data_IF_470496534252
#
_entry.id   IF_470496534252
#
_cell.length_a   1.000
_cell.length_b   1.000
_cell.length_c   1.000
_cell.angle_alpha   90.00
_cell.angle_beta   90.00
_cell.angle_gamma   90.00
#
_symmetry.space_group_name_H-M   'P 1'
#
loop_
_entity.id
_entity.type
_entity.pdbx_description
1 polymer ?
#
# COMPACT_ATOMS: atom_id res chain seq x y z
N UNK A 1 16.51 -32.60 19.14
CA UNK A 1 16.30 -32.62 17.78
C UNK A 1 14.98 -33.19 17.37
N UNK A 2 13.92 -32.40 17.43
CA UNK A 2 12.62 -32.86 17.17
C UNK A 2 12.45 -32.70 15.88
N UNK A 3 11.99 -34.05 15.95
CA UNK A 3 11.31 -34.68 14.42
C UNK A 3 10.29 -33.87 13.72
N UNK A 4 10.53 -33.02 12.61
CA UNK A 4 9.16 -32.38 12.02
C UNK A 4 8.25 -33.87 11.09
N UNK A 5 7.40 -34.03 11.65
CA UNK A 5 6.50 -34.94 11.13
C UNK A 5 6.00 -34.25 9.88
N UNK A 6 6.67 -34.85 8.34
CA UNK A 6 5.83 -34.20 7.17
C UNK A 6 4.39 -34.85 6.78
N UNK A 7 3.72 -34.38 7.37
CA UNK A 7 2.21 -34.70 6.48
C UNK A 7 2.20 -34.89 5.28
N UNK A 8 2.25 -36.00 4.86
CA UNK A 8 1.86 -36.21 3.44
C UNK A 8 1.10 -36.49 3.01
N UNK A 9 0.04 -35.13 3.19
CA UNK A 9 -1.41 -35.09 2.77
C UNK A 9 -1.83 -34.14 1.07
N UNK A 10 -2.52 -35.01 0.27
CA UNK A 10 -2.78 -34.22 -0.81
C UNK A 10 -3.54 -32.54 -0.13
N UNK A 11 -3.26 -31.67 -0.79
CA UNK A 11 -3.90 -30.59 0.03
C UNK A 11 -5.63 -30.81 -0.53
N UNK A 12 -6.21 -30.12 0.83
CA UNK A 12 -7.64 -30.64 0.26
C UNK A 12 -7.89 -29.31 -0.35
N UNK A 13 -7.43 -28.26 -0.92
CA UNK A 13 -7.62 -27.16 -1.53
C UNK A 13 -8.04 -27.29 -3.09
N UNK A 14 -8.49 -26.36 -3.85
CA UNK A 14 -8.43 -26.74 -5.40
C UNK A 14 -7.06 -26.00 -6.14
N UNK A 15 -7.06 -26.34 -6.85
CA UNK A 15 -5.75 -26.07 -7.91
C UNK A 15 -5.56 -24.58 -7.91
N UNK A 16 -6.73 -23.68 -7.79
CA UNK A 16 -6.82 -22.09 -7.99
C UNK A 16 -6.24 -21.47 -6.44
N UNK A 17 -7.02 -22.39 -5.24
CA UNK A 17 -6.75 -22.11 -4.08
C UNK A 17 -5.91 -22.08 -3.55
N UNK A 18 -4.95 -23.14 -3.82
CA UNK A 18 -3.52 -23.81 -3.59
C UNK A 18 -2.61 -22.69 -4.15
N UNK A 19 -2.77 -21.97 -5.52
CA UNK A 19 -2.00 -21.10 -5.73
C UNK A 19 -2.28 -19.65 -4.98
N UNK A 20 -3.22 -19.51 -4.91
CA UNK A 20 -3.76 -18.11 -4.35
C UNK A 20 -3.22 -18.57 -2.79
N UNK A 21 -3.32 -19.14 -2.15
CA UNK A 21 -2.43 -19.51 -0.71
C UNK A 21 -0.84 -19.51 -0.92
N UNK A 22 -0.37 -19.70 -1.96
CA UNK A 22 1.07 -20.03 -1.87
C UNK A 22 1.86 -18.33 -2.38
N UNK A 23 1.00 -17.57 -2.84
CA UNK A 23 0.93 -16.48 -3.38
C UNK A 23 0.65 -15.41 -2.24
N UNK A 24 -0.18 -15.33 -1.10
CA UNK A 24 -0.37 -14.77 0.02
C UNK A 24 0.97 -15.11 1.11
N UNK A 25 1.67 -16.62 0.97
CA UNK A 25 2.63 -16.92 1.90
C UNK A 25 3.94 -16.54 0.90
N UNK A 26 3.78 -16.24 -0.31
CA UNK A 26 4.96 -15.50 -0.81
C UNK A 26 4.80 -14.04 -0.35
N UNK A 27 3.85 -13.48 -0.37
CA UNK A 27 4.02 -12.09 0.33
C UNK A 27 5.11 -11.77 1.66
N UNK A 28 4.79 -12.65 2.53
CA UNK A 28 4.78 -13.18 3.84
C UNK A 28 6.47 -13.26 3.82
N UNK A 29 7.22 -14.22 3.08
CA UNK A 29 8.31 -14.55 2.78
C UNK A 29 9.10 -13.51 2.44
N UNK A 30 8.37 -12.63 1.29
CA UNK A 30 8.95 -11.26 1.07
C UNK A 30 9.37 -10.50 1.86
N UNK A 31 8.63 -10.28 2.96
CA UNK A 31 8.91 -9.60 4.17
C UNK A 31 9.65 -9.63 5.18
N UNK A 32 9.20 -11.20 5.60
CA UNK A 32 10.64 -11.58 6.65
C UNK A 32 12.22 -11.23 6.17
N UNK A 33 11.71 -11.77 4.59
CA UNK A 33 13.68 -11.13 4.27
C UNK A 33 13.78 -9.39 3.87
N UNK A 34 12.60 -8.87 3.19
CA UNK A 34 13.03 -7.26 4.04
C UNK A 34 13.30 -6.89 5.12
N UNK A 35 12.87 -7.63 6.10
CA UNK A 35 13.07 -7.27 7.57
C UNK A 35 14.52 -8.02 8.21
N UNK A 36 15.07 -8.93 7.60
CA UNK A 36 15.98 -9.67 8.26
C UNK A 36 16.98 -8.90 7.39
N UNK A 37 16.79 -8.49 5.78
CA UNK A 37 18.10 -7.58 5.52
C UNK A 37 18.23 -6.42 5.91
N UNK A 38 16.59 -5.81 6.38
CA UNK A 38 17.06 -4.16 6.47
C UNK A 38 17.64 -4.55 7.96
N UNK A 39 17.68 -5.56 8.81
CA UNK A 39 18.39 -5.70 9.91
C UNK A 39 19.83 -5.34 9.87
N UNK A 40 20.47 -6.24 8.81
CA UNK A 40 21.72 -6.77 8.31
C UNK A 40 22.43 -5.63 7.80
N UNK A 41 21.67 -4.21 6.60
CA UNK A 41 22.06 -3.05 5.84
C UNK A 41 22.97 -2.14 6.96
N UNK A 42 24.22 -1.96 6.36
CA UNK A 42 25.40 -0.97 7.32
C UNK A 42 25.20 0.29 5.60
N UNK A 43 25.77 1.06 6.13
CA UNK A 43 25.81 2.36 5.02
C UNK A 43 26.75 1.70 3.96
N UNK A 44 26.80 0.52 3.67
CA UNK A 44 27.74 -0.16 2.19
C UNK A 44 26.98 -1.12 1.61
N UNK A 45 25.39 -1.38 2.06
CA UNK A 45 24.91 -2.54 1.42
C UNK A 45 23.86 -2.13 0.59
N UNK A 46 23.86 -3.21 -0.38
CA UNK A 46 23.11 -2.77 -1.46
C UNK A 46 21.62 -3.35 -1.64
N UNK A 47 20.62 -3.10 -1.18
CA UNK A 47 19.60 -3.45 -0.62
C UNK A 47 18.93 -4.08 -2.75
N UNK A 48 18.91 -5.37 -2.81
CA UNK A 48 18.27 -6.32 -3.62
C UNK A 48 17.12 -6.16 -3.38
N UNK A 49 16.27 -5.77 -4.66
CA UNK A 49 14.98 -5.95 -4.60
C UNK A 49 13.65 -7.01 -3.92
N UNK A 50 12.99 -7.10 -3.39
CA UNK A 50 12.56 -8.56 -2.36
C UNK A 50 12.03 -9.77 -2.94
N UNK A 51 11.49 -9.12 -4.12
CA UNK A 51 10.74 -10.52 -4.95
C UNK A 51 12.28 -10.91 -5.79
N UNK A 52 13.37 -10.40 -6.38
CA UNK A 52 14.44 -10.97 -6.88
C UNK A 52 14.61 -12.40 -5.84
N UNK A 53 15.29 -12.10 -4.20
CA UNK A 53 14.98 -13.13 -3.31
C UNK A 53 14.34 -14.30 -3.15
N UNK A 54 12.67 -13.79 -3.56
CA UNK A 54 11.63 -14.77 -3.09
C UNK A 54 12.05 -16.23 -3.60
N UNK A 55 12.21 -16.98 -2.67
CA UNK A 55 12.40 -18.55 -2.73
C UNK A 55 11.10 -19.04 -2.57
N UNK A 56 10.77 -20.03 -3.53
CA UNK A 56 9.59 -21.26 -3.48
C UNK A 56 9.78 -21.89 -2.09
N UNK A 57 11.10 -22.40 -1.81
CA UNK A 57 11.32 -23.13 -1.01
C UNK A 57 11.06 -22.51 0.32
N UNK A 58 11.04 -21.61 0.26
CA UNK A 58 10.98 -20.85 1.82
C UNK A 58 9.27 -20.79 1.94
N UNK A 59 8.99 -20.26 0.64
CA UNK A 59 7.16 -20.36 0.99
C UNK A 59 6.70 -21.60 0.98
N UNK A 60 7.28 -22.96 0.54
CA UNK A 60 6.64 -24.11 0.69
C UNK A 60 6.73 -24.97 1.97
N UNK A 61 8.21 -24.24 2.71
CA UNK A 61 8.41 -24.19 4.36
C UNK A 61 7.35 -24.24 5.04
N UNK A 62 6.71 -22.59 5.26
CA UNK A 62 6.14 -22.18 5.85
C UNK A 62 4.72 -23.54 5.35
N UNK A 63 4.51 -24.27 4.51
CA UNK A 63 2.62 -25.57 4.60
C UNK A 63 3.17 -26.36 4.82
N UNK A 64 4.74 -26.74 5.56
CA UNK A 64 5.44 -27.91 6.19
C UNK A 64 5.91 -28.75 4.61
N UNK A 65 5.54 -28.08 3.49
CA UNK A 65 5.80 -29.12 2.44
C UNK A 65 7.27 -28.46 1.30
N UNK A 66 7.65 -29.15 0.72
CA UNK A 66 8.69 -29.13 -0.09
C UNK A 66 8.52 -27.89 -1.57
N UNK A 67 9.65 -27.49 -1.74
CA UNK A 67 9.41 -26.90 -3.47
C UNK A 67 8.97 -27.22 -4.07
N UNK A 68 8.95 -29.16 -4.24
CA UNK A 68 7.66 -29.20 -5.42
C UNK A 68 6.20 -29.09 -5.39
N UNK A 69 5.93 -28.86 -4.69
CA UNK A 69 4.67 -27.82 -4.12
C UNK A 69 4.37 -26.92 -5.28
N UNK A 70 5.31 -25.71 -4.95
CA UNK A 70 5.35 -24.55 -5.59
C UNK A 70 5.27 -24.91 -7.21
N UNK A 71 6.49 -25.45 -7.34
CA UNK A 71 6.65 -26.14 -9.25
C UNK A 71 5.59 -26.41 -9.87
N UNK A 72 5.38 -27.36 -9.37
CA UNK A 72 3.86 -28.00 -9.75
C UNK A 72 2.67 -26.98 -10.22
N UNK A 73 2.45 -26.40 -9.41
CA UNK A 73 1.54 -24.72 -9.25
C UNK A 73 2.02 -24.11 -10.70
N UNK A 74 3.23 -23.25 -10.50
CA UNK A 74 3.28 -22.16 -10.91
C UNK A 74 4.59 -22.87 -12.24
N UNK A 75 4.44 -23.74 -12.24
CA UNK A 75 5.53 -24.26 -13.14
C UNK A 75 7.41 -23.56 -13.71
N UNK A 76 7.37 -22.52 -12.50
CA UNK A 76 9.03 -22.04 -12.47
C UNK A 76 8.94 -20.96 -11.54
N UNK A 77 10.47 -20.83 -10.75
CA UNK A 77 10.27 -20.03 -10.29
C UNK A 77 10.13 -18.71 -10.67
N UNK A 78 10.58 -18.07 -11.79
CA UNK A 78 10.49 -16.78 -12.09
C UNK A 78 8.54 -16.70 -12.24
N UNK A 79 7.72 -17.50 -12.49
CA UNK A 79 6.29 -17.63 -12.60
C UNK A 79 6.10 -17.45 -11.62
N UNK A 80 5.93 -18.33 -9.76
CA UNK A 80 5.68 -17.56 -8.97
C UNK A 80 6.21 -16.19 -8.52
N UNK A 81 7.16 -16.13 -9.13
CA UNK A 81 8.04 -14.39 -8.41
C UNK A 81 6.82 -13.28 -8.69
N UNK A 82 6.31 -13.67 -10.46
CA UNK A 82 5.54 -12.80 -11.32
C UNK A 82 4.15 -12.88 -10.50
N UNK A 83 3.63 -14.06 -10.04
CA UNK A 83 2.34 -13.76 -9.84
C UNK A 83 2.58 -13.53 -8.30
N UNK A 84 3.64 -13.75 -7.42
CA UNK A 84 3.41 -12.91 -6.43
C UNK A 84 3.50 -11.29 -6.50
N UNK A 85 4.49 -11.13 -7.31
CA UNK A 85 4.53 -9.61 -7.83
C UNK A 85 3.30 -8.72 -7.78
N UNK A 86 2.43 -9.40 -8.73
CA UNK A 86 0.96 -9.04 -9.49
C UNK A 86 0.06 -9.09 -8.04
N UNK A 87 0.37 -10.05 -7.11
CA UNK A 87 -0.92 -9.63 -6.48
C UNK A 87 -0.39 -8.59 -5.53
N UNK A 88 0.71 -8.30 -5.06
CA UNK A 88 1.26 -7.15 -4.23
C UNK A 88 0.97 -5.97 -4.93
N UNK A 89 0.99 -6.11 -6.27
CA UNK A 89 0.27 -5.40 -7.54
C UNK A 89 -1.06 -4.98 -7.28
N UNK A 90 -1.60 -5.38 -6.62
CA UNK A 90 -3.31 -5.64 -6.69
C UNK A 90 -4.14 -5.38 -5.71
N UNK A 91 -4.04 -4.19 -4.97
CA UNK A 91 -4.44 -3.95 -4.04
C UNK A 91 -5.94 -3.83 -4.18
N UNK A 92 -6.46 -3.26 -5.18
CA UNK A 92 -7.94 -2.96 -5.86
C UNK A 92 -9.20 -3.58 -4.99
N UNK A 93 -8.55 -4.86 -4.73
CA UNK A 93 -9.89 -5.02 -3.53
C UNK A 93 -9.71 -4.60 -2.07
N UNK A 94 -8.94 -4.09 -1.60
CA UNK A 94 -8.50 -2.95 -0.31
C UNK A 94 -9.40 -1.96 -0.63
N UNK A 95 -9.14 -1.43 -1.82
CA UNK A 95 -9.32 0.13 -2.14
C UNK A 95 -10.82 -0.09 -2.14
N UNK A 96 -11.57 -0.96 -2.36
CA UNK A 96 -12.78 -0.39 -2.41
C UNK A 96 -13.20 -0.77 -1.24
N UNK A 97 -12.68 -1.65 -0.26
CA UNK A 97 -12.66 -1.24 1.39
C UNK A 97 -12.59 -0.13 2.39
N UNK A 98 -12.24 1.10 1.70
CA UNK A 98 -11.94 2.32 2.23
C UNK A 98 -12.83 2.93 3.24
N UNK A 99 -13.09 2.69 4.13
CA UNK A 99 -14.09 4.05 4.88
C UNK A 99 -13.67 5.33 5.04
N UNK A 100 -13.89 6.31 4.64
CA UNK A 100 -13.78 7.51 4.56
C UNK A 100 -14.59 8.19 5.59
N UNK A 101 -14.07 9.37 6.16
CA UNK A 101 -15.12 10.14 7.37
C UNK A 101 -16.00 10.84 6.29
N UNK A 102 -16.99 10.54 6.68
CA UNK A 102 -18.59 11.36 6.44
C UNK A 102 -18.40 12.43 5.98
N UNK A 103 -18.90 14.00 5.22
CA UNK A 103 -18.70 15.25 5.95
C UNK A 103 -20.12 15.50 6.86
N UNK A 104 -21.06 14.84 6.86
CA UNK A 104 -21.72 15.35 7.22
C UNK A 104 -21.77 14.74 9.22
N UNK A 105 -20.60 14.34 9.41
CA UNK A 105 -20.10 14.04 10.96
C UNK A 105 -19.45 15.59 11.48
N UNK A 106 -19.49 16.30 10.80
CA UNK A 106 -18.19 17.40 11.30
C UNK A 106 -18.86 19.07 10.98
N UNK A 107 -19.04 19.52 11.84
CA UNK A 107 -19.19 20.96 11.85
C UNK A 107 -18.89 22.27 10.69
N UNK A 108 -17.55 21.77 10.11
CA UNK A 108 -16.54 21.99 9.24
C UNK A 108 -15.98 21.67 8.46
N UNK A 109 -15.31 22.42 7.15
CA UNK A 109 -14.49 22.09 6.21
C UNK A 109 -13.26 21.53 7.33
N UNK A 110 -12.63 22.15 7.64
CA UNK A 110 -11.52 22.35 8.61
C UNK A 110 -11.06 21.27 9.21
N UNK A 111 -12.41 20.43 10.02
CA UNK A 111 -12.35 19.77 11.25
C UNK A 111 -12.44 18.44 10.06
N UNK A 112 -13.45 18.30 9.04
CA UNK A 112 -13.50 17.36 7.91
C UNK A 112 -12.06 16.76 7.70
N UNK A 113 -11.31 17.62 6.94
CA UNK A 113 -9.88 17.68 6.21
C UNK A 113 -9.20 16.97 7.30
N UNK A 114 -9.28 17.54 8.28
CA UNK A 114 -8.18 16.99 9.83
C UNK A 114 -8.26 15.48 9.71
N UNK A 115 -9.52 15.24 9.84
CA UNK A 115 -10.34 13.95 10.28
C UNK A 115 -9.72 12.87 8.80
N UNK A 116 -10.10 13.89 7.83
CA UNK A 116 -10.09 12.60 6.68
C UNK A 116 -7.72 12.34 6.48
N UNK A 117 -7.47 13.21 6.71
CA UNK A 117 -5.60 13.08 6.51
C UNK A 117 -5.41 12.18 7.75
N UNK A 118 -6.02 12.70 9.06
CA UNK A 118 -5.65 12.20 9.91
C UNK A 118 -5.52 10.30 9.96
N UNK A 119 -7.13 10.00 9.59
CA UNK A 119 -7.66 8.69 8.77
C UNK A 119 -6.41 7.75 7.41
N UNK A 120 -5.87 9.01 6.80
CA UNK A 120 -4.56 8.83 6.27
C UNK A 120 -3.84 8.09 6.40
N UNK A 121 -3.35 8.52 7.50
CA UNK A 121 -1.81 8.81 8.11
C UNK A 121 -1.57 7.35 9.22
N UNK A 122 -3.45 7.04 9.66
CA UNK A 122 -3.64 5.90 10.44
C UNK A 122 -3.63 4.56 9.70
N UNK A 123 -3.58 4.88 8.36
CA UNK A 123 -3.89 3.97 7.40
C UNK A 123 -2.71 3.18 6.30
N UNK A 124 -1.80 4.53 6.89
CA UNK A 124 -0.34 4.32 6.03
C UNK A 124 0.39 3.22 7.05
N UNK A 125 1.63 2.75 5.44
CA UNK A 125 2.71 2.15 6.46
C UNK A 125 3.38 2.98 7.77
N UNK A 126 3.58 2.28 8.77
CA UNK A 126 3.97 2.34 10.19
C UNK A 126 5.46 2.28 10.43
N UNK A 127 6.94 3.17 10.61
CA UNK A 127 7.92 2.68 11.17
C UNK A 127 7.56 2.20 12.30
N UNK A 128 8.43 0.75 12.27
CA UNK A 128 9.22 -0.38 13.01
C UNK A 128 7.39 -1.12 13.35
N UNK A 129 6.40 -1.42 12.95
CA UNK A 129 5.36 -2.23 12.41
C UNK A 129 5.62 -3.28 12.27
N UNK A 130 5.28 -3.99 12.77
CA UNK A 130 5.48 -5.88 12.16
C UNK A 130 4.49 -5.88 11.32
N UNK A 131 5.26 -7.31 10.51
CA UNK A 131 5.04 -7.31 9.49
C UNK A 131 3.33 -8.05 8.70
N UNK A 132 2.16 -7.48 8.58
CA UNK A 132 0.95 -7.84 8.45
C UNK A 132 0.57 -7.96 7.19
N UNK A 133 -0.20 -8.70 5.82
CA UNK A 133 -1.06 -8.03 4.91
C UNK A 133 -2.16 -7.45 4.92
N UNK A 134 -1.57 -6.21 5.10
CA UNK A 134 -2.69 -5.08 4.82
C UNK A 134 -2.87 -3.91 3.44
N UNK A 135 -3.60 -3.06 3.43
CA UNK A 135 -3.23 -2.20 2.47
C UNK A 135 -2.04 -1.36 2.45
N UNK A 136 -1.34 -1.02 3.58
CA UNK A 136 -0.26 -0.07 4.09
C UNK A 136 1.19 -0.63 3.73
N UNK A 137 0.58 -2.42 3.83
CA UNK A 137 2.01 -3.03 3.76
C UNK A 137 1.87 -3.49 2.10
N UNK A 138 0.95 -3.87 1.26
CA UNK A 138 0.71 -3.66 -0.24
C UNK A 138 1.16 -3.07 -0.61
N UNK A 139 1.17 -1.18 0.00
CA UNK A 139 1.35 -0.05 -0.84
C UNK A 139 3.11 -0.07 -0.35
N UNK A 140 3.69 -0.59 0.34
CA UNK A 140 5.16 -0.77 0.72
C UNK A 140 5.85 -1.78 -0.25
N UNK A 141 5.12 -2.72 -0.37
CA UNK A 141 5.70 -3.70 -1.38
C UNK A 141 5.81 -2.98 -2.59
N UNK A 142 4.13 -2.50 -2.96
CA UNK A 142 4.42 -1.76 -4.36
C UNK A 142 5.69 -0.66 -4.76
N UNK A 143 6.11 0.09 -3.82
CA UNK A 143 6.94 0.83 -3.74
C UNK A 143 8.14 0.38 -4.42
N UNK A 144 8.42 -1.01 -3.29
CA UNK A 144 9.83 -1.66 -3.90
C UNK A 144 9.64 -2.32 -4.81
N UNK A 145 8.30 -2.35 -5.63
CA UNK A 145 8.68 -3.21 -7.44
C UNK A 145 8.50 -1.63 -8.39
N UNK A 146 8.20 -0.39 -8.50
CA UNK A 146 8.17 0.66 -8.72
C UNK A 146 9.60 0.52 -9.89
N UNK A 147 10.67 0.19 -9.34
CA UNK A 147 11.87 0.63 -10.58
C UNK A 147 11.12 -0.14 -11.80
N UNK A 148 10.70 -1.44 -11.34
CA UNK A 148 10.20 -2.77 -12.51
C UNK A 148 8.88 -2.67 -13.27
N UNK A 149 8.51 -1.12 -13.07
CA UNK A 149 7.24 -0.46 -13.80
C UNK A 149 7.54 0.30 -14.91
N UNK A 150 9.04 1.13 -14.67
CA UNK A 150 10.00 1.42 -15.69
C UNK A 150 9.92 0.70 -16.92
N UNK A 151 10.57 -0.76 -16.75
CA UNK A 151 11.05 -1.90 -17.89
C UNK A 151 10.02 -2.84 -18.21
N UNK A 152 8.93 -2.94 -18.14
CA UNK A 152 7.69 -3.64 -17.95
C UNK A 152 6.41 -3.19 -17.99
N UNK A 153 5.98 -3.18 -19.18
CA UNK A 153 4.09 -2.76 -19.36
C UNK A 153 3.09 -3.50 -18.30
N UNK A 154 3.45 -4.82 -18.29
CA UNK A 154 2.97 -5.39 -17.36
C UNK A 154 2.71 -4.93 -15.78
N UNK A 155 3.92 -5.03 -15.19
CA UNK A 155 4.06 -4.49 -14.56
C UNK A 155 3.30 -3.27 -14.13
N UNK A 156 3.67 -1.72 -15.34
CA UNK A 156 3.12 -0.88 -14.63
C UNK A 156 1.71 -0.67 -15.33
N UNK A 157 0.90 -1.19 -15.53
CA UNK A 157 -0.25 -1.34 -16.14
C UNK A 157 -1.29 -1.60 -14.79
N UNK A 158 -0.67 -2.44 -13.83
CA UNK A 158 -1.75 -2.84 -12.64
C UNK A 158 -1.59 -1.53 -11.73
N UNK A 159 -0.05 -1.59 -11.45
CA UNK A 159 -0.01 -0.27 -10.44
C UNK A 159 -1.06 1.40 -11.13
N UNK A 160 -0.76 1.68 -12.34
CA UNK A 160 -1.62 2.61 -12.94
C UNK A 160 -3.26 2.21 -12.70
N UNK A 161 -3.44 1.05 -12.85
CA UNK A 161 -5.13 0.83 -12.47
C UNK A 161 -5.55 1.23 -11.03
N UNK A 162 -4.38 0.65 -10.28
CA UNK A 162 -4.88 1.04 -8.71
C UNK A 162 -4.96 2.40 -8.31
N UNK A 163 -3.51 2.68 -8.75
CA UNK A 163 -3.86 4.26 -8.44
C UNK A 163 -5.06 5.08 -8.97
N UNK A 164 -5.34 4.62 -10.42
CA UNK A 164 -6.70 5.76 -11.18
C UNK A 164 -8.08 5.30 -10.36
N UNK A 165 -8.02 4.11 -9.60
CA UNK A 165 -9.57 3.54 -8.91
C UNK A 165 -9.19 4.26 -7.46
N UNK A 166 -7.93 4.55 -7.05
CA UNK A 166 -7.95 5.46 -5.78
C UNK A 166 -8.59 6.55 -5.79
N UNK A 167 -7.50 6.85 -6.78
CA UNK A 167 -7.93 8.84 -7.46
C UNK A 167 -9.55 9.24 -7.89
N UNK A 168 -10.07 7.70 -8.35
CA UNK A 168 -11.38 8.19 -8.57
C UNK A 168 -12.26 8.32 -7.15
N UNK A 169 -12.00 7.18 -6.32
CA UNK A 169 -12.52 6.88 -5.01
C UNK A 169 -12.14 8.55 -3.96
N UNK A 170 -11.18 8.92 -4.44
CA UNK A 170 -10.78 9.84 -3.56
C UNK A 170 -11.74 11.55 -4.54
N UNK A 171 -11.90 11.44 -5.35
CA UNK A 171 -12.44 12.06 -6.12
C UNK A 171 -14.13 12.48 -5.95
N UNK A 172 -14.22 11.51 -5.84
CA UNK A 172 -16.20 10.77 -5.00
C UNK A 172 -16.02 11.41 -3.67
N UNK A 173 -15.32 11.02 -2.95
CA UNK A 173 -15.51 11.65 -1.43
C UNK A 173 -15.19 13.15 -1.65
N UNK A 174 -14.25 13.85 -2.01
CA UNK A 174 -14.05 14.90 -2.50
C UNK A 174 -15.02 16.07 -2.65
N UNK A 175 -16.00 15.47 -3.96
CA UNK A 175 -16.84 15.94 -4.21
C UNK A 175 -18.46 16.23 -3.32
N UNK A 176 -18.35 15.26 -2.55
CA UNK A 176 -19.51 14.88 -1.20
C UNK A 176 -19.26 16.04 -0.62
N UNK A 177 -17.74 16.25 -0.12
CA UNK A 177 -17.63 17.01 0.83
C UNK A 177 -17.41 18.54 0.59
N UNK A 178 -16.91 18.64 -0.73
CA UNK A 178 -17.35 20.17 -1.21
C UNK A 178 -18.83 20.28 -1.52
N UNK A 179 -19.57 19.13 -1.79
CA UNK A 179 -21.20 19.33 -1.85
C UNK A 179 -21.98 19.88 -0.53
N UNK A 180 -21.30 19.16 0.35
CA UNK A 180 -21.71 19.18 2.04
C UNK A 180 -21.61 20.93 2.59
N UNK A 181 -20.30 20.88 2.32
CA UNK A 181 -19.85 22.31 2.85
C UNK A 181 -20.39 23.89 2.00
N UNK A 182 -20.96 23.62 0.92
CA UNK A 182 -21.40 24.59 0.18
C UNK A 182 -19.71 25.12 -0.47
N UNK A 183 -19.06 24.04 -0.70
CA UNK A 183 -17.57 24.74 -2.01
C UNK A 183 -17.41 23.94 -3.04
N UNK A 184 -16.34 24.60 -3.68
CA UNK A 184 -15.98 24.62 -5.15
C UNK A 184 -14.45 24.85 -5.06
N UNK A 185 -13.91 23.78 -5.97
CA UNK A 185 -12.36 24.06 -6.27
C UNK A 185 -12.12 25.63 -7.22
N UNK A 186 -11.21 25.93 -7.01
CA UNK A 186 -10.69 27.20 -7.81
C UNK A 186 -10.91 27.14 -9.40
N UNK A 187 -10.76 28.39 -10.10
CA UNK A 187 -11.01 28.44 -11.40
C UNK A 187 -9.70 27.65 -12.07
N UNK A 188 -10.28 27.12 -13.06
CA UNK A 188 -9.11 26.32 -13.68
C UNK A 188 -8.45 25.06 -12.80
N UNK A 189 -9.64 24.37 -11.94
CA UNK A 189 -9.45 23.83 -11.47
C UNK A 189 -10.44 22.05 -11.13
N UNK A 190 -10.13 21.19 -10.94
CA UNK A 190 -11.11 20.21 -11.29
C UNK A 190 -11.00 19.64 -9.77
N UNK A 191 -12.41 18.77 -9.20
CA UNK A 191 -12.06 17.64 -8.21
C UNK A 191 -11.05 16.24 -8.21
N UNK A 192 -10.98 16.10 -9.78
CA UNK A 192 -9.75 15.12 -9.93
C UNK A 192 -8.02 15.58 -9.82
N UNK A 193 -8.77 17.21 -10.02
CA UNK A 193 -6.77 18.02 -9.63
C UNK A 193 -6.47 17.76 -8.23
N UNK A 194 -7.48 17.66 -7.26
CA UNK A 194 -7.46 18.12 -5.49
C UNK A 194 -7.29 16.63 -5.47
N UNK A 195 -7.82 15.78 -6.31
CA UNK A 195 -7.93 14.15 -5.75
C UNK A 195 -6.41 13.77 -6.17
N UNK A 196 -5.77 13.99 -7.16
CA UNK A 196 -4.44 13.38 -7.51
C UNK A 196 -3.41 14.47 -6.48
N UNK A 197 -4.02 15.55 -6.36
CA UNK A 197 -2.29 16.32 -5.38
C UNK A 197 -2.86 15.68 -4.15
N UNK A 198 -3.88 15.16 -3.59
CA UNK A 198 -4.33 14.91 -2.40
C UNK A 198 -3.49 13.38 -2.06
N UNK A 199 -3.93 12.47 -3.41
CA UNK A 199 -3.01 11.24 -3.44
C UNK A 199 -1.66 11.30 -3.69
N UNK A 200 -1.68 11.97 -4.14
CA UNK A 200 0.42 12.60 -3.93
C UNK A 200 0.50 12.85 -2.77
N UNK A 201 -0.20 13.72 -2.43
CA UNK A 201 0.53 14.09 -0.99
C UNK A 201 0.38 13.42 0.12
N UNK A 202 -0.53 12.10 0.19
CA UNK A 202 -0.84 11.09 1.09
C UNK A 202 0.70 10.17 1.03
N UNK A 203 0.85 9.43 -0.42
CA UNK A 203 1.93 8.70 -0.66
C UNK A 203 3.14 9.15 -0.62
N UNK A 204 3.62 10.71 -0.38
CA UNK A 204 4.87 11.16 -0.11
C UNK A 204 4.96 11.29 1.32
N UNK A 205 3.91 11.63 2.04
CA UNK A 205 3.88 11.57 3.68
C UNK A 205 4.02 10.24 3.88
N UNK A 206 3.44 9.04 3.59
CA UNK A 206 3.65 7.51 3.95
C UNK A 206 4.92 7.19 3.60
N UNK A 207 5.71 7.59 2.92
CA UNK A 207 7.13 7.16 2.06
C UNK A 207 7.92 7.34 3.30
N UNK A 208 7.74 8.72 4.21
CA UNK A 208 8.26 9.51 5.53
C UNK A 208 7.62 8.60 6.73
N UNK A 209 6.73 8.19 6.45
CA UNK A 209 5.68 7.19 7.80
C UNK A 209 6.68 5.74 8.04
N UNK A 210 7.18 5.48 7.08
CA UNK A 210 7.86 3.58 6.99
C UNK A 210 9.26 4.25 7.62
N UNK A 211 10.35 5.56 7.37
CA UNK A 211 11.50 5.60 7.89
C UNK A 211 11.52 6.68 9.32
N UNK A 212 10.03 7.16 9.96
CA UNK A 212 10.69 7.59 11.47
C UNK A 212 9.13 7.74 11.61
N UNK A 213 8.88 7.57 13.12
CA UNK A 213 7.61 8.12 13.81
C UNK A 213 7.78 9.60 14.00
N UNK A 214 8.88 10.83 13.61
CA UNK A 214 8.57 11.81 13.90
C UNK A 214 8.70 12.76 12.63
N UNK A 215 8.08 14.25 12.64
CA UNK A 215 7.77 15.00 11.55
C UNK A 215 9.21 15.47 10.73
N UNK A 216 9.54 15.05 9.49
CA UNK A 216 10.41 14.93 8.36
C UNK A 216 11.13 16.53 8.83
N UNK A 217 10.69 17.49 9.03
CA UNK A 217 10.95 19.28 9.10
C UNK A 217 11.62 19.31 11.00
N UNK A 218 10.67 18.92 11.85
CA UNK A 218 10.77 19.19 13.39
C UNK A 218 10.30 17.70 13.66
N UNK A 219 11.87 17.77 14.45
CA UNK A 219 11.52 16.00 15.19
C UNK A 219 10.64 16.54 16.51
N UNK A 220 10.56 17.25 16.93
CA UNK A 220 9.42 17.03 18.19
C UNK A 220 7.87 16.81 18.07
N UNK A 221 7.67 16.48 16.65
CA UNK A 221 6.11 16.41 16.38
C UNK A 221 5.69 15.31 15.90
N UNK A 222 4.67 13.98 16.02
CA UNK A 222 4.69 13.06 14.84
C UNK A 222 4.55 13.37 13.67
N UNK A 223 4.81 12.31 12.42
CA UNK A 223 4.93 12.29 11.34
C UNK A 223 3.73 12.91 10.94
N UNK A 224 2.48 12.21 11.09
CA UNK A 224 1.17 12.14 11.24
C UNK A 224 0.57 13.88 11.17
N UNK A 225 1.56 14.90 12.13
CA UNK A 225 1.00 16.59 11.87
C UNK A 225 1.73 16.88 10.31
N UNK A 226 2.72 16.43 9.45
CA UNK A 226 3.17 16.61 8.28
C UNK A 226 1.73 16.33 7.49
N UNK A 227 1.27 15.71 7.57
CA UNK A 227 0.01 15.11 7.14
C UNK A 227 -1.42 15.83 6.91
N UNK A 228 -1.54 16.19 8.05
CA UNK A 228 -2.83 17.01 8.44
C UNK A 228 -2.23 18.40 8.26
N UNK A 229 -1.08 18.81 8.54
CA UNK A 229 -1.33 20.15 8.23
C UNK A 229 -0.94 20.47 6.57
N UNK A 230 -0.20 19.63 5.79
CA UNK A 230 -0.21 19.83 4.49
C UNK A 230 -1.32 19.89 3.50
N UNK A 231 -2.22 18.79 4.09
CA UNK A 231 -3.65 19.02 3.70
C UNK A 231 -4.23 19.57 3.86
N UNK A 232 -4.64 20.21 5.21
CA UNK A 232 -5.38 21.60 5.52
C UNK A 232 -5.12 22.77 4.44
N UNK A 233 -3.26 23.02 4.40
CA UNK A 233 -2.95 23.65 3.37
C UNK A 233 -3.71 23.29 1.64
N UNK A 234 -3.29 22.30 0.87
CA UNK A 234 -3.92 21.73 -0.11
C UNK A 234 -5.11 22.45 0.44
N UNK A 235 -6.31 21.93 0.95
CA UNK A 235 -7.81 22.48 1.06
C UNK A 235 -7.82 23.98 0.59
N UNK A 236 -7.45 24.46 1.69
CA UNK A 236 -7.62 26.13 1.80
C UNK A 236 -7.13 26.65 0.14
N UNK A 237 -6.29 25.99 0.09
CA UNK A 237 -5.65 27.00 -1.27
C UNK A 237 -6.61 26.22 -2.84
N UNK A 238 -7.11 24.87 -2.58
CA UNK A 238 -7.71 24.54 -3.68
C UNK A 238 -9.17 24.98 -3.54
N UNK A 239 -9.84 24.82 -2.40
CA UNK A 239 -11.09 25.34 -2.75
C UNK A 239 -11.66 26.75 -2.21
N UNK A 240 -12.55 27.28 -2.52
CA UNK A 240 -13.31 28.36 -2.07
C UNK A 240 -14.85 28.29 -2.13
N UNK A 241 -15.36 29.06 -1.52
CA UNK A 241 -16.87 29.43 -1.41
C UNK A 241 -17.88 28.99 -2.78
N UNK A 242 -18.59 28.56 -2.65
CA UNK A 242 -19.35 28.56 -4.20
C UNK A 242 -20.16 30.29 -4.04
N UNK A 243 -20.42 30.61 -4.98
CA UNK A 243 -21.03 32.16 -5.15
C UNK A 243 -22.00 31.85 -5.17
N UNK A 244 -23.06 32.89 -5.02
CA UNK A 244 -24.51 32.91 -4.91
C UNK A 244 -24.74 33.27 -6.44
#
# INVERSE_FOLDING_TARGET
METVEVINGRSPLSKADARKRYVEIGELVVLKQIQDDSAKLDDRAIAIGPFARLDASAAAAHDGKTRGAVTNLFGSQAAYQTETMALALSAIAWIEKIEYPSPDDFDTPDKWVDAFFSGQSDRGPQHGAEPTVNYAFLWALWLSTVPYGLWSEEISRTGLAEYRQWVAQLKDVFADALDHFDLAVGEGMTVLDLASAAASLIEGIWLNQCLTVNHPSDPSEPVSAALRRSGRMLWRGATRPRAD
#
